data_IF_901912135230
#
_entry.id   IF_901912135230
#
_cell.length_a   1.000
_cell.length_b   1.000
_cell.length_c   1.000
_cell.angle_alpha   90.00
_cell.angle_beta   90.00
_cell.angle_gamma   90.00
#
_symmetry.space_group_name_H-M   'P 1'
#
loop_
_entity.id
_entity.type
_entity.pdbx_description
1 polymer ?
#
# COMPACT_ATOMS: atom_id res chain seq x y z
N UNK A 1 -23.25 0.82 15.77
CA UNK A 1 -21.88 0.45 16.28
C UNK A 1 -21.38 -0.15 14.65
N UNK A 2 -20.41 0.92 14.69
CA UNK A 2 -19.40 0.04 13.68
C UNK A 2 -18.77 -1.24 13.63
N UNK A 3 -18.99 -2.18 13.17
CA UNK A 3 -18.80 -3.76 12.99
C UNK A 3 -17.11 -3.43 13.70
N UNK A 4 -16.96 -5.05 14.06
CA UNK A 4 -15.40 -5.01 14.56
C UNK A 4 -14.86 -5.86 13.47
N UNK A 5 -13.91 -5.22 12.80
CA UNK A 5 -13.23 -5.71 11.69
C UNK A 5 -12.46 -7.04 12.63
N UNK A 6 -12.47 -8.15 11.21
CA UNK A 6 -12.07 -9.30 11.60
C UNK A 6 -10.98 -9.57 10.49
N UNK A 7 -11.09 -9.20 9.39
CA UNK A 7 -10.15 -9.63 8.71
C UNK A 7 -9.47 -8.33 7.66
N UNK A 8 -7.94 -8.89 7.16
CA UNK A 8 -7.79 -7.86 6.84
C UNK A 8 -8.46 -6.65 5.44
N UNK A 9 -8.93 -7.17 4.50
CA UNK A 9 -9.71 -6.73 3.60
C UNK A 9 -11.06 -5.95 3.99
N UNK A 10 -11.09 -5.76 4.96
CA UNK A 10 -12.08 -5.07 5.96
C UNK A 10 -11.16 -3.88 6.51
N UNK A 11 -10.23 -3.57 6.05
CA UNK A 11 -9.18 -2.53 6.85
C UNK A 11 -9.47 -1.38 5.09
N UNK A 12 -9.64 -0.29 5.56
CA UNK A 12 -10.16 0.68 4.62
C UNK A 12 -8.66 1.54 4.04
N UNK A 13 -7.77 0.99 4.95
CA UNK A 13 -6.16 0.66 3.73
C UNK A 13 -5.48 0.15 3.09
N UNK A 14 -6.12 -0.86 3.28
CA UNK A 14 -6.25 -1.99 2.54
C UNK A 14 -6.48 -2.01 1.28
N UNK A 15 -8.31 -1.71 1.58
CA UNK A 15 -8.80 -1.31 -0.17
C UNK A 15 -8.44 -0.61 -0.38
N UNK A 16 -8.00 0.56 -0.50
CA UNK A 16 -7.23 1.63 -0.79
C UNK A 16 -5.68 1.25 -1.23
N UNK A 17 -5.48 0.61 -0.78
CA UNK A 17 -3.96 -0.32 -1.11
C UNK A 17 -4.15 -0.89 -2.42
N UNK A 18 -5.30 -1.74 -2.76
CA UNK A 18 -5.64 -2.62 -3.68
C UNK A 18 -6.36 -1.84 -5.28
N UNK A 19 -7.16 -0.73 -4.58
CA UNK A 19 -7.62 0.20 -5.83
C UNK A 19 -6.06 0.82 -6.31
N UNK A 20 -5.57 1.53 -5.84
CA UNK A 20 -4.25 2.38 -6.09
C UNK A 20 -3.33 1.38 -6.88
N UNK A 21 -3.17 -0.05 -6.56
CA UNK A 21 -2.08 -0.71 -7.07
C UNK A 21 -3.00 -1.76 -8.63
N UNK A 22 -4.34 -1.67 -8.90
CA UNK A 22 -5.06 -1.90 -9.71
C UNK A 22 -5.12 -0.79 -10.61
N UNK A 23 -5.26 0.42 -10.32
CA UNK A 23 -5.34 1.72 -11.16
C UNK A 23 -3.71 1.80 -11.72
N UNK A 24 -2.50 1.84 -11.08
CA UNK A 24 -1.34 1.91 -11.55
C UNK A 24 -1.54 0.53 -12.66
N UNK A 25 -1.53 -0.71 -12.07
CA UNK A 25 -1.70 -2.29 -13.11
C UNK A 25 -2.47 -1.17 -14.53
N UNK A 26 -3.80 -0.54 -14.59
CA UNK A 26 -4.22 -0.26 -15.57
C UNK A 26 -3.52 0.86 -16.65
N UNK A 27 -2.95 1.95 -15.68
CA UNK A 27 -1.90 2.82 -16.52
C UNK A 27 -0.76 2.23 -16.97
N UNK A 28 0.15 1.07 -16.34
CA UNK A 28 0.92 0.47 -16.71
C UNK A 28 0.93 0.04 -18.14
N UNK A 29 -0.34 -1.05 -18.61
CA UNK A 29 -0.56 -1.59 -19.41
C UNK A 29 -0.40 -0.56 -20.57
N UNK A 30 -0.23 0.60 -20.92
CA UNK A 30 -0.17 1.26 -22.12
C UNK A 30 1.37 2.28 -22.30
N UNK A 31 2.45 1.40 -21.32
CA UNK A 31 3.70 1.74 -20.76
C UNK A 31 4.79 1.04 -22.47
N UNK A 32 5.48 1.42 -22.76
CA UNK A 32 6.14 0.71 -24.36
C UNK A 32 6.72 -0.84 -23.41
N UNK A 33 6.87 -1.67 -24.43
CA UNK A 33 7.07 -2.72 -24.37
C UNK A 33 8.58 -3.42 -23.72
N UNK A 34 9.31 -2.07 -23.84
CA UNK A 34 10.73 -2.14 -23.70
C UNK A 34 11.13 -2.05 -22.28
N UNK A 35 10.21 -1.14 -21.52
CA UNK A 35 9.83 -1.11 -19.74
C UNK A 35 8.98 -2.19 -19.16
N UNK A 36 8.52 -3.59 -19.94
CA UNK A 36 8.44 -4.47 -19.23
C UNK A 36 9.12 -4.52 -18.39
N UNK A 37 10.54 -5.33 -18.16
CA UNK A 37 11.13 -5.54 -17.06
C UNK A 37 11.87 -4.45 -16.51
N UNK A 38 11.54 -3.74 -16.65
CA UNK A 38 11.78 -2.01 -16.58
C UNK A 38 10.61 -1.27 -15.37
N UNK A 39 10.29 -0.27 -15.83
CA UNK A 39 9.69 0.67 -15.09
C UNK A 39 8.33 -0.14 -14.88
N UNK A 40 7.57 -0.86 -16.22
CA UNK A 40 6.58 -1.53 -15.38
C UNK A 40 6.46 -2.86 -14.39
N UNK A 41 7.71 -3.49 -14.18
CA UNK A 41 8.09 -4.08 -13.14
C UNK A 41 8.01 -3.86 -12.25
N UNK A 42 8.88 -2.81 -11.89
CA UNK A 42 9.47 -2.09 -10.64
C UNK A 42 7.87 -1.18 -10.18
N UNK A 43 7.28 -0.61 -10.97
CA UNK A 43 5.53 -0.05 -10.08
C UNK A 43 4.88 -0.62 -10.04
N UNK A 44 4.47 -2.07 -10.65
CA UNK A 44 3.34 -3.29 -10.64
C UNK A 44 3.86 -4.10 -9.18
N UNK A 45 5.21 -4.09 -8.88
CA UNK A 45 5.75 -5.08 -7.77
C UNK A 45 5.75 -4.17 -6.33
N UNK A 46 6.01 -2.99 -6.65
CA UNK A 46 6.01 -1.86 -5.59
C UNK A 46 4.74 -1.67 -4.63
N UNK A 47 3.66 -1.60 -6.01
CA UNK A 47 2.13 -0.85 -5.74
C UNK A 47 1.08 -2.16 -5.12
N UNK A 48 1.39 -3.45 -5.37
CA UNK A 48 1.20 -4.79 -5.21
C UNK A 48 1.26 -4.63 -3.62
N UNK A 49 3.23 -4.70 -3.28
CA UNK A 49 3.44 -5.36 -2.28
C UNK A 49 2.52 -4.75 -1.29
N UNK A 50 2.76 -3.08 -1.21
CA UNK A 50 1.16 -2.42 0.01
C UNK A 50 0.63 -3.29 0.49
N UNK A 51 -0.35 -3.78 -0.17
CA UNK A 51 -1.70 -4.25 0.19
C UNK A 51 -1.30 -5.79 0.62
N UNK A 52 0.04 -6.42 0.09
CA UNK A 52 0.64 -7.68 0.83
C UNK A 52 1.32 -7.58 1.98
N UNK A 53 2.05 -6.50 2.38
CA UNK A 53 2.11 -5.94 3.54
C UNK A 53 1.36 -5.90 4.67
N UNK A 54 -0.05 -4.94 4.33
CA UNK A 54 -1.40 -4.77 5.67
C UNK A 54 -1.35 -6.33 5.25
N UNK A 55 -1.78 -7.28 4.43
CA UNK A 55 -2.43 -8.16 4.50
C UNK A 55 -1.62 -9.02 5.66
N UNK A 56 -0.07 -9.24 5.89
CA UNK A 56 0.67 -10.27 6.26
C UNK A 56 1.04 -9.27 7.30
N UNK A 57 0.95 -7.85 7.99
CA UNK A 57 0.44 -7.37 9.16
C UNK A 57 -0.37 -8.14 10.27
N UNK A 58 -1.88 -8.19 9.17
CA UNK A 58 -2.62 -8.39 10.07
C UNK A 58 -2.61 -9.66 10.40
N UNK A 59 -1.91 -10.73 9.96
CA UNK A 59 -1.55 -12.42 10.76
C UNK A 59 -0.72 -12.00 11.93
N UNK A 60 0.02 -10.85 11.69
CA UNK A 60 1.21 -10.85 12.94
C UNK A 60 1.05 -10.05 14.05
N UNK A 61 -0.54 -9.55 14.34
CA UNK A 61 -0.95 -8.58 15.34
C UNK A 61 -0.93 -9.64 17.11
N UNK A 62 -0.34 -10.99 16.78
CA UNK A 62 -0.29 -11.32 17.82
C UNK A 62 0.83 -10.75 19.18
N UNK A 63 1.74 -10.28 18.15
CA UNK A 63 3.18 -9.21 18.63
C UNK A 63 3.02 -8.33 17.55
N UNK A 64 3.12 -7.15 18.65
CA UNK A 64 3.37 -5.99 18.36
C UNK A 64 4.27 -5.22 17.36
N UNK A 65 5.69 -5.30 18.07
CA UNK A 65 6.57 -5.30 17.04
C UNK A 65 7.19 -6.06 15.86
N UNK A 66 6.20 -6.94 15.60
CA UNK A 66 5.85 -7.65 13.88
C UNK A 66 4.83 -6.99 12.75
N UNK A 67 4.15 -6.53 13.74
CA UNK A 67 2.60 -6.09 13.67
C UNK A 67 3.09 -4.43 12.85
N UNK A 68 3.90 -3.98 13.30
CA UNK A 68 4.17 -2.69 13.43
C UNK A 68 5.45 -2.21 12.16
N UNK A 69 6.48 -3.47 12.36
CA UNK A 69 7.10 -3.81 11.07
C UNK A 69 6.26 -3.61 9.74
N UNK A 70 5.37 -4.64 10.03
CA UNK A 70 4.77 -4.66 8.50
C UNK A 70 4.25 -3.77 7.96
N UNK A 71 3.85 -2.79 9.39
CA UNK A 71 3.52 -1.59 8.31
C UNK A 71 4.18 -0.40 7.80
N UNK A 72 5.61 -0.53 8.61
CA UNK A 72 6.83 -0.21 7.94
C UNK A 72 6.61 -0.05 6.47
N UNK A 73 7.14 -1.62 6.49
CA UNK A 73 7.10 -2.03 5.22
C UNK A 73 6.43 -1.72 3.82
N UNK A 74 4.72 -1.74 4.16
CA UNK A 74 3.67 -1.53 3.80
C UNK A 74 4.44 0.25 3.26
N UNK A 75 4.47 1.09 4.16
CA UNK A 75 5.15 2.63 3.71
C UNK A 75 6.12 2.56 2.93
N UNK A 76 7.24 1.65 3.11
CA UNK A 76 8.43 1.99 1.96
C UNK A 76 7.80 1.63 1.24
N UNK A 77 6.92 0.62 0.40
CA UNK A 77 6.83 -0.02 -0.62
C UNK A 77 5.65 0.95 -0.77
N UNK A 78 5.12 2.16 -0.31
CA UNK A 78 3.98 3.00 -0.93
C UNK A 78 5.21 4.10 -1.24
N UNK A 79 6.04 4.78 -0.29
CA UNK A 79 6.62 5.44 -1.16
C UNK A 79 7.52 5.53 -2.75
N UNK A 80 8.15 3.91 -2.42
CA UNK A 80 8.72 3.04 -3.80
C UNK A 80 7.34 3.49 -4.90
N UNK A 81 6.68 3.07 -4.46
CA UNK A 81 5.68 3.60 -5.51
C UNK A 81 5.79 4.71 -6.11
N UNK A 82 5.22 5.86 -5.22
CA UNK A 82 5.57 7.24 -5.74
C UNK A 82 6.44 7.21 -6.38
N UNK A 83 7.77 6.59 -6.17
CA UNK A 83 8.97 7.18 -7.13
C UNK A 83 8.99 6.68 -8.27
N UNK A 84 8.67 5.80 -8.30
CA UNK A 84 8.01 5.07 -9.68
C UNK A 84 7.00 5.66 -10.62
N UNK A 85 6.13 6.37 -9.72
CA UNK A 85 5.19 6.79 -10.62
C UNK A 85 5.49 8.33 -11.37
N UNK A 86 6.78 8.85 -10.59
CA UNK A 86 7.23 10.18 -10.61
C UNK A 86 8.12 9.86 -12.36
N UNK A 87 9.11 8.76 -11.72
CA UNK A 87 9.50 8.79 -13.05
C UNK A 87 8.60 8.25 -14.45
N UNK A 88 7.27 7.49 -14.57
CA UNK A 88 5.89 7.29 -15.30
C UNK A 88 5.67 8.81 -16.02
N UNK A 89 5.22 9.66 -14.67
CA UNK A 89 4.97 10.82 -15.40
C UNK A 89 6.09 11.69 -16.65
N UNK A 90 7.18 11.57 -15.62
CA UNK A 90 8.49 12.09 -16.61
C UNK A 90 9.18 11.39 -17.76
N UNK A 91 8.41 10.20 -18.01
CA UNK A 91 8.74 9.77 -19.24
C UNK A 91 7.17 9.89 -20.19
N UNK A 92 6.48 10.62 -20.15
CA UNK A 92 5.26 10.84 -20.54
C UNK A 92 4.11 9.66 -20.41
N UNK A 93 4.96 8.64 -19.97
CA UNK A 93 3.57 7.28 -19.54
C UNK A 93 2.36 7.27 -18.71
N UNK A 94 2.42 8.43 -18.06
CA UNK A 94 1.21 8.54 -17.28
C UNK A 94 0.97 10.21 -17.12
N UNK A 95 -0.21 10.56 -17.38
CA UNK A 95 -0.85 12.12 -17.02
C UNK A 95 -0.12 12.36 -15.90
N UNK A 96 -0.01 13.40 -15.84
CA UNK A 96 0.30 14.76 -14.99
C UNK A 96 -0.82 14.46 -13.61
N UNK A 97 -1.77 14.64 -14.21
CA UNK A 97 -3.00 14.63 -13.52
C UNK A 97 -3.30 13.10 -12.65
N UNK A 98 -2.93 11.82 -13.52
CA UNK A 98 -3.62 10.67 -12.72
C UNK A 98 -2.34 10.73 -12.00
N UNK A 99 -1.58 11.09 -12.14
CA UNK A 99 0.33 10.68 -11.35
C UNK A 99 0.07 11.60 -10.11
N UNK A 100 -0.79 13.52 -10.03
CA UNK A 100 -1.24 13.21 -8.80
C UNK A 100 -2.04 12.76 -8.10
N UNK A 101 -2.90 12.53 -8.84
CA UNK A 101 -4.43 11.76 -7.95
C UNK A 101 -3.75 10.57 -7.56
N UNK A 102 -3.04 9.24 -8.18
CA UNK A 102 -2.33 8.45 -7.12
C UNK A 102 -1.46 8.84 -6.37
N UNK A 103 -0.97 9.76 -6.83
CA UNK A 103 0.32 10.24 -5.35
C UNK A 103 -0.24 10.68 -4.19
N UNK A 104 -1.08 11.68 -4.38
CA UNK A 104 -2.56 12.04 -3.34
C UNK A 104 -2.97 11.01 -2.64
N UNK A 105 -3.38 9.41 -3.08
CA UNK A 105 -4.10 8.37 -2.92
C UNK A 105 -2.97 7.68 -1.96
N UNK A 106 -1.62 7.77 -2.28
CA UNK A 106 -0.63 7.05 -1.66
C UNK A 106 -0.18 7.77 -0.37
N UNK A 107 -0.58 9.17 -0.21
CA UNK A 107 -0.13 9.72 0.98
C UNK A 107 -1.27 9.59 1.44
N UNK A 108 -2.30 9.85 1.69
CA UNK A 108 -3.55 8.73 2.10
C UNK A 108 -2.81 7.29 2.61
N UNK A 109 -2.57 6.56 2.03
CA UNK A 109 -2.22 5.51 2.41
C UNK A 109 -1.55 5.35 3.44
N UNK A 110 -0.27 6.38 3.35
CA UNK A 110 0.83 6.23 4.35
C UNK A 110 0.60 6.89 5.64
N UNK A 111 -0.50 8.12 4.92
CA UNK A 111 -1.03 8.76 6.51
C UNK A 111 -1.67 7.41 7.31
N UNK A 112 -2.52 6.56 6.67
CA UNK A 112 -3.14 6.05 7.82
C UNK A 112 -2.52 4.41 8.18
N UNK A 113 -1.38 4.08 7.81
CA UNK A 113 -0.20 3.19 7.69
C UNK A 113 0.30 3.89 9.36
N UNK A 114 0.77 5.12 8.78
CA UNK A 114 1.70 5.81 10.18
C UNK A 114 0.77 5.87 10.92
N UNK A 115 -0.39 6.65 11.28
CA UNK A 115 -1.53 6.33 12.27
C UNK A 115 -1.54 5.44 13.05
N UNK A 116 -1.72 4.11 11.98
CA UNK A 116 -2.19 2.68 12.74
C UNK A 116 -0.81 2.08 13.49
N UNK A 117 0.17 2.90 12.84
CA UNK A 117 1.35 2.10 13.32
C UNK A 117 1.88 2.98 14.36
N UNK A 118 1.78 4.00 14.92
CA UNK A 118 1.74 4.85 16.42
C UNK A 118 0.81 4.40 17.48
N UNK A 119 -0.22 3.82 16.77
CA UNK A 119 -1.34 3.38 17.90
C UNK A 119 -1.67 2.14 17.66
N UNK A 120 -0.87 1.18 17.49
CA UNK A 120 -1.15 -0.10 17.33
C UNK A 120 -2.45 -0.75 17.85
N UNK A 121 -2.25 -0.71 19.15
CA UNK A 121 -3.18 -1.54 20.01
C UNK A 121 -4.72 -1.81 19.57
N UNK A 122 -5.75 -0.89 19.38
CA UNK A 122 -6.55 -1.02 18.61
C UNK A 122 -7.07 -2.62 18.00
N UNK A 123 -5.67 -2.91 16.83
CA UNK A 123 -5.73 -3.94 16.45
C UNK A 123 -4.87 -5.28 16.73
N UNK A 124 -4.26 -5.26 18.08
CA UNK A 124 -3.45 -6.26 18.32
C UNK A 124 -4.67 -7.66 19.07
N UNK A 125 -4.17 -8.34 18.93
CA UNK A 125 -4.40 -9.52 19.55
C UNK A 125 -3.70 -9.59 21.18
N UNK A 126 -5.21 -9.43 21.39
CA UNK A 126 -4.79 -9.73 22.94
C UNK A 126 -4.55 -11.15 23.70
N UNK A 127 -3.80 -11.66 24.31
CA UNK A 127 -4.10 -13.26 25.17
C UNK A 127 -5.01 -12.90 26.16
N UNK A 128 -6.22 -13.42 25.82
CA UNK A 128 -7.11 -13.58 26.96
C UNK A 128 -6.22 -14.70 27.77
N UNK A 129 -6.17 -13.84 29.33
CA UNK A 129 -5.53 -14.49 30.39
C UNK A 129 -6.60 -15.96 30.67
N UNK A 130 -6.50 -16.98 29.98
CA UNK A 130 -7.29 -17.82 30.68
C UNK A 130 -7.14 -18.31 32.22
#
# INVERSE_FOLDING_TARGET
MSERIQFHWQLEVYQLSVEAGMTVFEKSKSFPAEEKFSLTDQIRRSSRSVSGQISEGWRKRKYEASFVNKLNDAEGEAAETQTWLEYAVKCGYVSRLDGQKLHKLYDHIIGKLVTMGNNPAPWLLHKTSS
#
